data_IF_735464712913
#
_entry.id   IF_735464712913
#
_cell.length_a   1.000
_cell.length_b   1.000
_cell.length_c   1.000
_cell.angle_alpha   90.00
_cell.angle_beta   90.00
_cell.angle_gamma   90.00
#
_symmetry.space_group_name_H-M   'P 1'
#
loop_
_entity.id
_entity.type
_entity.pdbx_description
1 polymer ?
#
# COMPACT_ATOMS: atom_id res chain seq x y z
N UNK A 1 7.84 -32.40 16.38
CA UNK A 1 7.12 -31.57 16.46
C UNK A 1 6.91 -31.12 15.90
N UNK A 2 6.92 -30.79 15.66
CA UNK A 2 6.90 -29.78 15.30
C UNK A 2 5.88 -28.90 15.31
N UNK A 3 5.26 -29.16 15.38
CA UNK A 3 3.98 -28.36 15.50
C UNK A 3 4.04 -26.70 15.99
N UNK A 4 4.90 -26.39 16.65
CA UNK A 4 5.54 -25.43 17.25
C UNK A 4 5.27 -24.06 16.22
N UNK A 5 5.58 -24.72 14.89
CA UNK A 5 5.32 -23.60 13.80
C UNK A 5 3.70 -22.95 13.25
N UNK A 6 2.98 -24.28 13.60
CA UNK A 6 1.77 -23.20 13.66
C UNK A 6 1.36 -22.30 14.57
N UNK A 7 1.92 -22.10 15.34
CA UNK A 7 1.55 -21.52 16.78
C UNK A 7 2.40 -20.05 16.35
N UNK A 8 3.79 -20.36 16.35
CA UNK A 8 4.69 -18.91 15.31
C UNK A 8 4.02 -18.14 14.52
N UNK A 9 3.36 -19.21 13.72
CA UNK A 9 2.14 -18.25 12.60
C UNK A 9 1.60 -16.99 12.79
N UNK A 10 0.85 -17.39 13.88
CA UNK A 10 0.03 -16.81 14.84
C UNK A 10 0.51 -15.24 14.84
N UNK A 11 1.73 -15.38 15.85
CA UNK A 11 2.15 -14.22 15.96
C UNK A 11 3.34 -13.79 15.43
N UNK A 12 3.78 -14.33 14.07
CA UNK A 12 4.97 -13.95 13.10
C UNK A 12 4.28 -13.14 11.94
N UNK A 13 4.45 -12.25 11.92
CA UNK A 13 3.92 -11.59 10.32
C UNK A 13 4.48 -12.25 9.41
N UNK A 14 3.98 -12.41 8.15
CA UNK A 14 4.16 -13.15 6.69
C UNK A 14 5.15 -12.34 6.12
N UNK A 15 6.50 -12.59 5.70
CA UNK A 15 7.38 -12.38 5.34
C UNK A 15 7.05 -11.48 3.80
N UNK A 16 6.12 -12.26 3.26
CA UNK A 16 5.86 -11.63 2.17
C UNK A 16 4.87 -10.42 2.19
N UNK A 17 4.79 -10.22 3.39
CA UNK A 17 3.50 -8.94 4.21
C UNK A 17 4.19 -8.11 4.83
N UNK A 18 5.51 -8.50 5.08
CA UNK A 18 6.48 -7.32 5.81
C UNK A 18 6.61 -6.46 4.91
N UNK A 19 6.91 -5.08 5.38
CA UNK A 19 6.85 -4.05 5.19
C UNK A 19 8.02 -3.11 3.97
N UNK A 20 9.08 -4.23 4.25
CA UNK A 20 10.08 -4.17 3.47
C UNK A 20 9.93 -4.73 1.99
N UNK A 21 9.55 -5.86 2.15
CA UNK A 21 8.65 -6.26 1.01
C UNK A 21 8.24 -5.66 0.19
N UNK A 22 7.14 -4.76 0.91
CA UNK A 22 6.15 -4.34 -0.12
C UNK A 22 6.36 -3.33 -0.35
N UNK A 23 7.36 -2.36 0.21
CA UNK A 23 8.26 -1.58 0.35
C UNK A 23 9.25 -1.71 -1.44
N UNK A 24 9.69 -2.66 -1.52
CA UNK A 24 10.94 -3.16 -2.51
C UNK A 24 10.26 -3.84 -3.32
N UNK A 25 8.75 -4.44 -3.20
CA UNK A 25 7.98 -4.61 -4.65
C UNK A 25 7.10 -3.48 -5.43
N UNK A 26 6.74 -2.36 -4.41
CA UNK A 26 6.24 -1.11 -4.78
C UNK A 26 7.50 -0.23 -5.59
N UNK A 27 8.88 -0.05 -4.97
CA UNK A 27 9.62 0.66 -5.38
C UNK A 27 10.07 0.42 -7.03
N UNK A 28 10.09 -1.47 -7.19
CA UNK A 28 10.15 -2.16 -8.26
C UNK A 28 9.25 -1.83 -9.37
N UNK A 29 8.30 -1.77 -9.24
CA UNK A 29 7.25 -1.45 -10.04
C UNK A 29 7.04 -0.21 -10.13
N UNK A 30 7.15 0.76 -9.76
CA UNK A 30 6.61 2.44 -9.96
C UNK A 30 7.35 2.95 -11.34
N UNK A 31 8.49 2.05 -11.89
CA UNK A 31 7.93 2.97 -13.56
C UNK A 31 7.15 2.56 -14.01
N UNK A 32 6.29 1.10 -14.24
CA UNK A 32 5.55 1.16 -14.84
C UNK A 32 4.35 1.74 -14.47
N UNK A 33 4.07 1.98 -13.18
CA UNK A 33 2.94 2.47 -12.55
C UNK A 33 2.95 3.73 -13.14
N UNK A 34 4.01 4.30 -13.56
CA UNK A 34 4.08 5.98 -13.77
C UNK A 34 3.68 5.92 -14.98
N UNK A 35 4.06 5.25 -16.10
CA UNK A 35 3.74 4.64 -17.48
C UNK A 35 2.29 4.60 -17.60
N UNK A 36 1.94 3.52 -16.51
CA UNK A 36 0.91 2.78 -17.34
C UNK A 36 -0.83 4.01 -16.58
N UNK A 37 -0.11 4.45 -15.51
CA UNK A 37 -1.68 5.20 -14.61
C UNK A 37 -0.83 6.32 -14.51
N UNK A 38 0.16 7.07 -15.16
CA UNK A 38 0.20 8.56 -14.34
C UNK A 38 0.63 8.91 -13.38
N UNK A 39 1.52 8.33 -12.47
CA UNK A 39 1.34 8.30 -11.19
C UNK A 39 2.75 9.41 -10.74
N UNK A 40 2.39 10.26 -9.97
CA UNK A 40 3.43 11.12 -9.48
C UNK A 40 4.32 10.38 -8.72
N UNK A 41 3.50 10.40 -7.32
CA UNK A 41 4.11 9.80 -6.77
C UNK A 41 3.40 9.00 -5.59
N UNK A 42 3.79 7.69 -4.66
CA UNK A 42 3.38 6.89 -4.40
C UNK A 42 3.93 7.10 -3.08
N UNK A 43 2.74 6.78 -1.66
CA UNK A 43 3.44 6.50 -0.26
C UNK A 43 2.59 5.60 0.25
N UNK A 44 3.34 5.25 1.10
CA UNK A 44 2.20 4.52 1.71
C UNK A 44 2.19 4.86 3.38
N UNK A 45 1.12 4.44 3.85
CA UNK A 45 0.65 5.73 5.25
C UNK A 45 -0.30 4.19 5.98
N UNK A 46 -0.91 4.80 7.11
CA UNK A 46 -1.63 3.97 7.96
C UNK A 46 -0.78 2.55 8.62
N UNK A 47 -1.30 1.76 9.04
CA UNK A 47 -0.95 0.29 10.40
C UNK A 47 0.00 -0.36 9.67
N UNK A 48 0.74 -0.14 8.51
CA UNK A 48 1.87 -0.68 8.02
C UNK A 48 3.07 -0.14 8.74
N UNK A 49 2.61 1.42 8.45
CA UNK A 49 4.33 2.46 8.83
C UNK A 49 4.26 2.45 10.19
N UNK A 50 2.68 2.52 10.80
CA UNK A 50 2.86 2.81 12.41
C UNK A 50 3.36 1.20 13.31
N UNK A 51 3.27 0.37 12.85
CA UNK A 51 3.78 -1.18 12.83
C UNK A 51 2.40 -2.10 13.79
N UNK A 52 1.46 -1.08 13.34
CA UNK A 52 0.22 -1.76 13.86
C UNK A 52 -0.42 -2.75 13.10
N UNK A 53 -0.31 -3.32 11.82
CA UNK A 53 -1.01 -3.93 11.12
C UNK A 53 -1.43 -5.35 11.75
N UNK A 54 -1.94 -5.84 11.21
CA UNK A 54 -2.92 -7.13 11.64
C UNK A 54 -3.34 -7.71 10.15
N UNK A 55 -3.70 -9.40 10.71
CA UNK A 55 -3.62 -10.28 9.69
C UNK A 55 -4.67 -9.66 8.71
N UNK A 56 -5.46 -8.95 8.88
CA UNK A 56 -6.70 -8.53 8.50
C UNK A 56 -5.99 -6.90 7.81
N UNK A 57 -5.31 -6.06 8.04
CA UNK A 57 -5.18 -5.05 7.72
C UNK A 57 -5.13 -4.77 6.24
N UNK A 58 -5.53 -3.96 5.48
CA UNK A 58 -5.13 -3.76 4.76
C UNK A 58 -3.98 -2.61 4.47
N UNK A 59 -3.38 -2.29 3.21
CA UNK A 59 -2.00 -1.69 2.88
C UNK A 59 -2.84 -0.44 2.32
N UNK A 60 -2.33 0.82 3.54
CA UNK A 60 -2.75 2.02 2.81
C UNK A 60 -1.88 2.72 2.22
N UNK A 61 -2.20 2.92 0.85
CA UNK A 61 -1.35 3.90 -0.31
C UNK A 61 -1.68 5.22 -0.27
N UNK A 62 -1.06 6.20 -0.73
CA UNK A 62 -1.15 7.52 -1.21
C UNK A 62 -0.81 7.76 -2.59
N UNK A 63 -1.62 7.97 -3.17
CA UNK A 63 -1.10 8.34 -4.38
C UNK A 63 -1.34 10.11 -5.25
N UNK A 64 -0.87 10.12 -5.59
CA UNK A 64 -0.55 11.22 -6.76
C UNK A 64 -0.21 11.12 -7.84
N UNK A 65 -1.90 11.59 -8.84
CA UNK A 65 -1.33 11.43 -10.52
C UNK A 65 -0.91 12.75 -11.47
N UNK A 66 -0.33 12.46 -11.98
CA UNK A 66 0.04 13.89 -13.18
C UNK A 66 -1.42 13.90 -14.03
N UNK A 67 -2.21 13.25 -14.33
CA UNK A 67 -3.27 13.24 -14.83
C UNK A 67 -4.14 12.40 -14.02
N UNK A 68 -5.76 13.33 -13.58
CA UNK A 68 -6.50 12.31 -13.11
C UNK A 68 -6.93 11.10 -13.62
N UNK A 69 -7.57 10.39 -13.14
CA UNK A 69 -7.61 8.82 -13.12
C UNK A 69 -9.25 9.00 -13.86
N UNK A 70 -10.12 8.03 -14.75
CA UNK A 70 -11.01 7.60 -14.71
C UNK A 70 -11.43 6.68 -13.63
N UNK A 71 -12.68 6.20 -13.43
CA UNK A 71 -13.13 5.27 -12.31
C UNK A 71 -12.35 4.14 -12.44
N UNK A 72 -12.64 3.45 -14.04
CA UNK A 72 -12.35 1.86 -14.51
C UNK A 72 -10.45 2.33 -14.44
N UNK A 73 -9.76 3.06 -14.91
CA UNK A 73 -8.37 3.23 -14.05
C UNK A 73 -8.13 2.73 -12.72
N UNK A 74 -8.79 3.89 -12.10
CA UNK A 74 -8.55 3.59 -10.75
C UNK A 74 -8.76 2.34 -10.10
N UNK A 75 -10.33 1.68 -10.26
CA UNK A 75 -10.18 0.41 -10.24
C UNK A 75 -9.04 -0.97 -10.88
N UNK A 76 -8.90 -0.95 -12.04
CA UNK A 76 -7.91 -1.07 -12.59
C UNK A 76 -6.11 -1.17 -11.73
N UNK A 77 -6.08 0.04 -11.56
CA UNK A 77 -4.48 0.49 -10.34
C UNK A 77 -4.84 -0.40 -9.13
N UNK A 78 -5.92 -0.13 -8.41
CA UNK A 78 -6.32 -1.15 -7.16
C UNK A 78 -5.78 -2.74 -7.53
N UNK A 79 -6.61 -2.70 -8.19
CA UNK A 79 -6.55 -4.46 -8.96
C UNK A 79 -5.13 -5.31 -8.87
N UNK A 80 -3.98 -3.92 -9.33
CA UNK A 80 -3.05 -4.16 -10.41
C UNK A 80 -2.23 -4.24 -8.90
N UNK A 81 -2.25 -3.42 -7.75
CA UNK A 81 -1.34 -3.67 -6.79
C UNK A 81 -1.97 -4.66 -5.99
N UNK A 82 -2.82 -5.00 -6.07
CA UNK A 82 -3.45 -6.16 -4.87
C UNK A 82 -2.46 -7.13 -5.89
N UNK A 83 -2.83 -7.49 -6.90
CA UNK A 83 -2.46 -8.78 -7.44
C UNK A 83 -0.80 -9.03 -7.09
N UNK A 84 0.05 -7.83 -7.27
CA UNK A 84 1.21 -7.48 -7.19
C UNK A 84 1.85 -7.50 -6.16
N UNK A 85 1.10 -7.54 -4.70
CA UNK A 85 1.51 -7.95 -3.51
C UNK A 85 0.41 -8.83 -2.82
N UNK A 86 -0.49 -8.89 -3.31
CA UNK A 86 -1.16 -10.32 -2.62
C UNK A 86 -1.96 -10.06 -1.15
N UNK A 87 -2.28 -8.79 -0.98
CA UNK A 87 -2.62 -8.39 -0.17
C UNK A 87 -3.80 -7.35 -0.20
N UNK A 88 -5.09 -7.01 0.40
CA UNK A 88 -5.57 -6.21 -0.06
C UNK A 88 -5.41 -4.47 -0.20
N UNK A 89 -5.55 -3.92 -0.48
CA UNK A 89 -5.02 -2.33 -0.85
C UNK A 89 -6.28 -1.39 -1.28
N UNK A 90 -6.03 -0.46 -0.19
CA UNK A 90 -6.68 0.80 -0.18
C UNK A 90 -5.85 2.47 -0.37
N UNK A 91 -6.34 2.71 -1.96
CA UNK A 91 -5.51 3.45 -2.63
C UNK A 91 -6.42 4.88 -2.75
N UNK A 92 -5.56 5.81 -1.79
CA UNK A 92 -6.27 7.48 -1.29
C UNK A 92 -5.45 8.17 -2.17
N UNK A 93 -6.34 9.43 -2.58
CA UNK A 93 -5.94 10.23 -3.65
C UNK A 93 -5.68 11.78 -2.86
N UNK A 94 -4.63 11.74 -3.07
CA UNK A 94 -4.17 13.29 -2.34
C UNK A 94 -5.17 14.32 -2.38
N UNK A 95 -5.37 14.45 -3.66
CA UNK A 95 -6.53 15.69 -3.85
C UNK A 95 -7.85 15.28 -3.29
N UNK A 96 -8.50 14.13 -3.31
CA UNK A 96 -9.84 13.61 -2.45
C UNK A 96 -9.91 13.69 -1.27
N UNK A 97 -8.38 14.19 -0.58
CA UNK A 97 -8.67 13.54 1.25
C UNK A 97 -9.19 15.45 1.64
N UNK A 98 -9.97 15.26 3.13
CA UNK A 98 -10.07 16.49 3.71
C UNK A 98 -8.67 17.46 3.99
N UNK A 99 -8.95 18.23 3.96
CA UNK A 99 -7.43 19.21 4.98
C UNK A 99 -7.25 18.35 6.10
N UNK A 100 -7.98 18.18 7.45
CA UNK A 100 -7.89 17.69 8.30
C UNK A 100 -7.57 16.52 8.58
N UNK A 101 -7.62 15.64 7.62
CA UNK A 101 -7.44 14.15 7.21
C UNK A 101 -6.13 14.20 6.44
N UNK A 102 -5.86 15.00 5.47
CA UNK A 102 -4.41 14.93 5.02
C UNK A 102 -3.55 15.69 5.61
N UNK A 103 -3.79 16.10 6.59
CA UNK A 103 -2.52 16.56 7.53
C UNK A 103 -1.74 15.24 8.61
N UNK A 104 -3.03 14.49 8.67
CA UNK A 104 -2.84 13.03 10.03
C UNK A 104 -1.83 12.22 8.76
N UNK A 105 -2.31 12.03 8.00
CA UNK A 105 -1.95 11.10 7.10
C UNK A 105 -0.37 11.47 6.39
N UNK A 106 -0.09 12.95 6.13
CA UNK A 106 1.32 13.18 5.99
C UNK A 106 2.01 13.54 6.98
N UNK A 107 2.07 12.95 8.32
CA UNK A 107 2.83 12.75 9.50
C UNK A 107 3.14 11.28 9.04
N UNK A 108 2.56 10.48 8.75
CA UNK A 108 2.75 9.17 8.75
C UNK A 108 3.44 8.58 7.15
N UNK A 109 2.95 9.29 6.09
CA UNK A 109 3.41 9.08 5.47
C UNK A 109 4.74 8.48 4.63
N UNK A 110 5.06 7.78 4.54
CA UNK A 110 6.52 7.32 3.35
C UNK A 110 6.70 7.11 2.12
N UNK A 111 6.98 7.80 1.05
CA UNK A 111 7.16 7.86 -0.11
C UNK A 111 8.30 7.16 -0.75
N UNK A 112 7.82 6.62 -1.77
CA UNK A 112 8.95 5.86 -1.92
C UNK A 112 9.50 6.17 -3.58
#
# INVERSE_FOLDING_TARGET
MTAPDSEHHASSPDPRRSLDMLRARLRAELPYLRRRWKIDQLGIFGSYVRGEETGDSDLDLLVTFTEKPDLFDYVALERHLEDLLGLSVDVGMTTELRPSFRDRIEQDVEYL
#
